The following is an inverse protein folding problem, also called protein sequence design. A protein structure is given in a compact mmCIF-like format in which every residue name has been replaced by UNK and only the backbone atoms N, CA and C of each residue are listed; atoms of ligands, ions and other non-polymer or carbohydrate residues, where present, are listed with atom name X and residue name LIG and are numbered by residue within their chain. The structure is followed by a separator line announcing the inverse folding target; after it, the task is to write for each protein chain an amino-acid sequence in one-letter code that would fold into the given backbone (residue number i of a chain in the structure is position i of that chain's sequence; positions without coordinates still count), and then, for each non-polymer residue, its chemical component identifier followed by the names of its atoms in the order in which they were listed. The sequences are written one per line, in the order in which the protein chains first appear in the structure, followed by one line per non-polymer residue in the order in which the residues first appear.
data_IF_814614286315
#
_entry.id   IF_814614286315
#
_cell.length_a   1.000
_cell.length_b   1.000
_cell.length_c   1.000
_cell.angle_alpha   90.00
_cell.angle_beta   90.00
_cell.angle_gamma   90.00
#
_symmetry.space_group_name_H-M   'P 1'
#
loop_
_entity.id
_entity.type
_entity.pdbx_description
1 polymer ?
#
# COMPACT_ATOMS: atom_id res chain seq x y z
N UNK A 1 9.00 -15.03 -10.43
CA UNK A 1 8.46 -14.56 -9.55
C UNK A 1 7.05 -14.23 -9.62
N UNK A 2 5.84 -15.11 -8.75
CA UNK A 2 4.50 -14.90 -8.65
C UNK A 2 3.89 -13.62 -7.63
N UNK A 3 2.70 -13.27 -8.66
CA UNK A 3 2.09 -12.10 -8.21
C UNK A 3 1.24 -12.53 -8.19
N UNK A 4 0.73 -11.45 -6.95
CA UNK A 4 -1.09 -11.90 -6.45
C UNK A 4 -1.69 -10.97 -6.73
N UNK A 5 -1.60 -9.76 -6.96
CA UNK A 5 -2.13 -9.00 -7.75
C UNK A 5 -1.31 -7.60 -8.19
N UNK A 6 -1.73 -6.95 -9.42
CA UNK A 6 -1.43 -5.96 -10.14
C UNK A 6 -2.10 -4.47 -10.04
N UNK A 7 -2.36 -3.58 -9.77
CA UNK A 7 -2.86 -2.61 -10.11
C UNK A 7 -2.50 -1.04 -10.51
N UNK A 8 -3.64 -0.34 -11.76
CA UNK A 8 -3.06 0.73 -11.75
C UNK A 8 -3.00 2.16 -10.42
N UNK A 9 -2.14 2.43 -10.32
CA UNK A 9 -2.43 3.42 -8.82
C UNK A 9 -3.15 5.05 -9.41
N UNK A 10 -3.54 5.87 -8.58
CA UNK A 10 -3.70 7.36 -9.15
C UNK A 10 -3.49 8.16 -10.63
N UNK A 11 -1.87 7.77 -10.19
CA UNK A 11 -1.25 8.07 -11.59
C UNK A 11 -0.78 7.02 -12.73
N UNK A 12 -1.75 6.05 -13.05
CA UNK A 12 -1.53 5.51 -13.91
C UNK A 12 -0.48 4.27 -13.63
N UNK A 13 0.50 4.54 -12.72
CA UNK A 13 1.53 3.58 -12.95
C UNK A 13 1.23 2.00 -12.41
N UNK A 14 1.35 1.17 -12.92
CA UNK A 14 1.38 -0.58 -12.71
C UNK A 14 2.19 -0.92 -11.68
N UNK A 15 1.36 -0.93 -10.16
CA UNK A 15 2.20 -1.61 -8.97
C UNK A 15 1.88 -3.17 -8.92
N UNK A 16 2.51 -3.86 -8.48
CA UNK A 16 2.04 -4.88 -7.99
C UNK A 16 2.98 -5.56 -6.78
N UNK A 17 1.96 -6.59 -6.24
CA UNK A 17 2.67 -6.81 -4.88
C UNK A 17 3.02 -8.53 -5.34
N UNK A 18 4.18 -8.83 -5.18
CA UNK A 18 4.58 -10.32 -5.43
C UNK A 18 4.00 -11.21 -4.15
N UNK A 19 4.12 -12.42 -4.28
CA UNK A 19 4.23 -13.11 -3.12
C UNK A 19 5.92 -13.02 -2.00
N UNK A 20 6.59 -12.79 -2.58
CA UNK A 20 8.12 -11.96 -1.77
C UNK A 20 7.55 -11.14 -0.48
N UNK A 21 6.80 -10.16 -1.36
CA UNK A 21 6.59 -8.81 -0.18
C UNK A 21 5.29 -9.28 0.32
N UNK A 22 4.32 -9.47 0.12
CA UNK A 22 3.15 -10.18 0.80
C UNK A 22 3.73 -11.80 1.93
N UNK A 23 4.55 -12.25 1.80
CA UNK A 23 5.15 -13.08 3.12
C UNK A 23 5.64 -12.16 3.87
N UNK A 24 6.50 -10.69 3.26
CA UNK A 24 7.11 -10.06 4.15
C UNK A 24 6.04 -9.37 5.46
N UNK A 25 5.11 -9.06 4.52
CA UNK A 25 3.71 -8.11 5.02
C UNK A 25 3.34 -8.94 6.17
N UNK A 26 2.76 -10.52 6.23
CA UNK A 26 2.36 -11.12 6.48
C UNK A 26 2.37 -11.77 7.46
N UNK A 27 4.30 -11.56 7.83
CA UNK A 27 5.15 -11.92 8.65
C UNK A 27 4.88 -10.68 9.69
N UNK A 28 5.28 -9.57 9.21
CA UNK A 28 4.72 -8.52 10.43
C UNK A 28 3.65 -7.96 10.51
N UNK A 29 2.35 -8.00 9.48
CA UNK A 29 1.21 -7.27 10.14
C UNK A 29 0.23 -8.26 9.13
N UNK A 30 0.08 -9.80 9.92
CA UNK A 30 -0.63 -10.78 9.95
C UNK A 30 -2.41 -10.79 9.39
N UNK A 31 -2.83 -9.88 10.10
CA UNK A 31 -3.91 -9.08 10.03
C UNK A 31 -4.42 -8.39 8.36
N UNK A 32 -3.19 -8.00 7.69
CA UNK A 32 -3.33 -7.41 6.76
C UNK A 32 -4.12 -8.39 5.23
N UNK A 33 -4.64 -9.82 5.03
CA UNK A 33 -4.88 -10.66 4.66
C UNK A 33 -6.05 -10.33 4.34
N UNK A 34 -6.94 -9.58 5.02
CA UNK A 34 -8.68 -9.16 5.28
C UNK A 34 -8.67 -7.77 4.80
N UNK A 35 -7.49 -7.05 4.56
CA UNK A 35 -7.46 -5.87 3.84
C UNK A 35 -7.10 -5.42 2.47
N UNK A 36 -7.31 -6.84 1.85
CA UNK A 36 -6.22 -6.54 0.16
C UNK A 36 -6.91 -5.70 -0.92
N UNK A 37 -8.25 -5.73 -0.80
CA UNK A 37 -9.00 -5.14 -1.62
C UNK A 37 -8.98 -3.28 -1.15
N UNK A 38 -8.95 -3.54 -0.25
CA UNK A 38 -8.48 -2.01 0.69
C UNK A 38 -7.04 -1.64 0.04
N UNK A 39 -6.20 -2.27 0.31
CA UNK A 39 -5.18 -2.06 -0.25
C UNK A 39 -5.00 -1.85 -1.55
N UNK A 40 -5.98 -2.28 -2.70
CA UNK A 40 -6.10 -1.82 -4.23
C UNK A 40 -6.39 -0.63 -4.72
N UNK A 41 -7.84 -0.42 -3.81
CA UNK A 41 -8.37 0.70 -3.68
C UNK A 41 -7.29 1.73 -3.12
N UNK A 42 -6.92 1.54 -2.24
CA UNK A 42 -5.82 2.56 -1.81
C UNK A 42 -4.45 2.91 -2.51
N UNK A 43 -4.56 2.45 -3.49
CA UNK A 43 -3.27 2.84 -4.46
C UNK A 43 -4.20 3.68 -5.48
N UNK A 44 -5.42 2.69 -5.80
CA UNK A 44 -6.21 3.85 -7.43
C UNK A 44 -7.15 5.17 -6.78
N UNK A 45 -7.14 5.28 -5.52
CA UNK A 45 -8.37 6.04 -5.09
C UNK A 45 -7.44 6.87 -3.64
N UNK A 46 -5.96 7.04 -3.59
CA UNK A 46 -6.10 7.59 -1.74
C UNK A 46 -6.93 8.59 -1.79
N UNK A 47 -6.93 9.19 -0.44
CA UNK A 47 -7.34 10.09 -0.27
C UNK A 47 -5.96 11.57 0.30
N UNK A 48 -4.65 10.69 0.54
CA UNK A 48 -3.60 11.64 0.56
C UNK A 48 -2.26 10.41 0.02
N UNK A 49 -1.83 11.25 -0.81
CA UNK A 49 0.08 10.67 -1.03
C UNK A 49 1.22 11.33 -0.75
N UNK A 50 1.80 11.22 -0.01
CA UNK A 50 3.25 11.86 0.68
C UNK A 50 4.59 10.87 -0.30
N UNK A 51 5.56 11.55 0.22
CA UNK A 51 6.71 10.87 -0.13
C UNK A 51 8.24 11.73 1.02
N UNK A 52 8.12 11.32 2.36
CA UNK A 52 9.19 11.42 3.44
C UNK A 52 10.11 10.45 3.36
N UNK A 53 10.66 9.64 2.81
CA UNK A 53 11.75 8.86 2.81
C UNK A 53 12.32 9.98 2.07
N UNK A 54 13.56 9.55 2.24
CA UNK A 54 14.88 10.37 1.77
C UNK A 54 14.99 9.79 0.35
N UNK A 55 14.81 8.70 0.17
CA UNK A 55 14.42 7.92 -1.03
C UNK A 55 13.44 8.71 -2.04
N UNK A 56 13.55 8.98 -3.44
CA UNK A 56 12.61 10.10 -4.07
C UNK A 56 11.43 8.85 -4.68
N UNK A 57 12.01 7.47 -4.95
CA UNK A 57 11.13 7.00 -5.49
C UNK A 57 10.24 5.91 -4.84
N UNK A 58 10.16 6.24 -3.50
CA UNK A 58 9.25 5.59 -2.41
C UNK A 58 7.91 6.46 -1.78
N UNK A 59 6.61 6.03 -2.22
CA UNK A 59 5.67 6.73 -2.48
C UNK A 59 4.61 6.12 -1.13
N UNK A 60 3.69 6.80 0.00
CA UNK A 60 3.16 6.61 1.02
C UNK A 60 2.03 6.83 0.04
N UNK A 61 0.92 5.61 -0.06
CA UNK A 61 -0.56 6.19 -0.11
C UNK A 61 -1.49 5.89 1.49
N UNK A 62 -2.51 6.76 1.71
CA UNK A 62 -2.75 6.74 2.95
C UNK A 62 -4.57 6.75 2.31
N UNK A 63 -5.60 5.94 2.62
CA UNK A 63 -6.57 6.09 2.37
C UNK A 63 -8.02 5.91 3.75
N UNK A 64 -8.70 6.20 4.41
CA UNK A 64 -9.26 5.96 5.53
C UNK A 64 -10.42 5.37 5.19
N UNK A 65 -10.89 4.35 6.07
CA UNK A 65 -11.98 3.51 5.62
C UNK A 65 -13.33 3.63 7.07
N UNK A 66 -14.37 3.48 7.55
CA UNK A 66 -15.45 3.92 8.21
C UNK A 66 -15.70 2.63 8.96
N UNK A 67 -15.32 1.31 8.69
CA UNK A 67 -15.47 -0.03 8.80
C UNK A 67 -13.83 -0.70 9.85
N UNK A 68 -12.84 0.45 9.72
CA UNK A 68 -11.86 0.37 10.37
C UNK A 68 -12.30 0.66 12.01
N UNK A 69 -11.31 -0.09 12.94
CA UNK A 69 -11.37 0.55 14.22
C UNK A 69 -11.20 1.53 14.33
N UNK A 70 -12.21 2.67 15.37
CA UNK A 70 -11.62 3.73 15.79
C UNK A 70 -9.80 4.51 15.84
N UNK A 71 -9.11 3.31 16.41
CA UNK A 71 -7.79 2.99 16.45
C UNK A 71 -6.71 3.62 14.95
N UNK A 72 -7.28 2.95 14.33
CA UNK A 72 -6.78 2.19 13.10
C UNK A 72 -7.23 3.10 11.70
N UNK A 73 -7.33 4.17 11.93
CA UNK A 73 -8.17 5.07 10.59
C UNK A 73 -7.65 4.41 9.45
N UNK A 74 -6.53 4.07 8.88
CA UNK A 74 -6.45 4.33 7.58
C UNK A 74 -5.84 3.04 7.34
N UNK A 75 -5.76 2.61 5.62
CA UNK A 75 -4.88 1.81 5.18
C UNK A 75 -3.78 2.06 4.61
N UNK A 76 -2.47 1.95 5.05
CA UNK A 76 -1.23 2.39 4.45
C UNK A 76 -0.45 1.69 3.33
N UNK A 77 -0.28 1.97 2.11
CA UNK A 77 0.31 1.36 1.22
C UNK A 77 1.43 1.89 0.56
N UNK A 78 3.14 1.34 0.95
CA UNK A 78 4.23 2.13 1.31
C UNK A 78 4.50 1.28 -0.31
N UNK A 79 4.57 1.95 -1.74
CA UNK A 79 5.12 1.40 -2.78
C UNK A 79 6.64 2.20 -3.73
N UNK A 80 7.27 1.45 -4.10
CA UNK A 80 8.28 1.97 -4.59
C UNK A 80 8.17 2.21 -6.04
N UNK A 81 8.60 3.19 -6.68
CA UNK A 81 8.84 2.84 -8.52
C UNK A 81 9.84 2.56 -8.88
N UNK A 82 10.09 1.69 -10.01
CA UNK A 82 11.06 1.88 -10.35
C UNK A 82 10.92 1.85 -12.36
N UNK A 83 11.56 2.17 -12.75
CA UNK A 83 11.36 1.98 -14.30
C UNK A 83 10.32 2.16 -15.18
N UNK A 84 9.15 3.48 -14.29
CA UNK A 84 7.63 3.69 -14.95
C UNK A 84 6.74 2.66 -14.20
N UNK A 85 6.78 1.25 -13.84
CA UNK A 85 6.22 0.39 -12.92
C UNK A 85 6.33 0.83 -11.12
N UNK A 86 5.77 0.18 -10.74
CA UNK A 86 6.57 -0.04 -9.10
C UNK A 86 5.87 -1.54 -8.34
N UNK A 87 6.10 -1.60 -7.30
CA UNK A 87 6.04 -2.65 -6.06
C UNK A 87 5.26 -2.09 -4.91
N UNK A 88 4.90 -3.11 -4.11
CA UNK A 88 4.43 -2.83 -2.75
C UNK A 88 5.82 -3.20 -1.52
N UNK A 89 6.49 -2.11 -0.91
CA UNK A 89 7.22 -2.58 -0.35
C UNK A 89 6.66 -2.91 1.34
N UNK A 90 5.81 -2.79 1.50
CA UNK A 90 5.10 -2.89 3.03
C UNK A 90 3.50 -2.55 2.86
N UNK A 91 2.44 -3.00 4.05
CA UNK A 91 1.46 -2.32 3.92
C UNK A 91 1.26 -2.94 5.49
N UNK A 92 0.46 -1.55 6.02
CA UNK A 92 -0.46 -1.83 7.29
C UNK A 92 -1.49 -0.75 7.49
N UNK A 93 -2.26 -0.74 8.94
CA UNK A 93 -3.00 -0.42 9.18
C UNK A 93 -2.26 1.15 10.50
N UNK A 94 -2.44 2.28 10.06
CA UNK A 94 -2.28 3.50 10.08
C UNK A 94 -3.16 4.31 10.99
N UNK A 95 -2.92 5.34 12.21
CA UNK A 95 -3.43 6.14 13.11
C UNK A 95 -3.76 7.65 12.32
N UNK A 96 -2.91 7.53 11.99
CA UNK A 96 -2.32 9.66 11.32
C UNK A 96 -1.63 9.04 10.00
N UNK A 97 -2.43 10.21 9.28
CA UNK A 97 -1.55 10.22 7.88
C UNK A 97 -0.13 11.08 8.46
N UNK A 98 0.77 10.91 8.02
CA UNK A 98 2.08 11.35 8.36
C UNK A 98 2.27 12.33 7.29
#
# INVERSE_FOLDING_TARGET
MRIIFEVRDKNGKLIRLTTKQHLHIMKKHPYMHKYLEEVKETLQKPDKITSFSLNPDIYYFYKGYKHLEKSNKFVLVIAKYLNGEGYIISTYLEKNIR
#
